data_IF_960372281656
#
_entry.id   IF_960372281656
#
_cell.length_a   1.000
_cell.length_b   1.000
_cell.length_c   1.000
_cell.angle_alpha   90.00
_cell.angle_beta   90.00
_cell.angle_gamma   90.00
#
_symmetry.space_group_name_H-M   'P 1'
#
loop_
_entity.id
_entity.type
_entity.pdbx_description
1 polymer ?
#
# COMPACT_ATOMS: atom_id res chain seq x y z
N UNK A 1 -20.13 -0.68 15.66
CA UNK A 1 -19.68 0.96 14.88
C UNK A 1 -19.66 0.71 13.50
N UNK A 2 -19.86 -0.16 12.54
CA UNK A 2 -19.99 0.08 10.94
C UNK A 2 -21.97 1.46 10.62
N UNK A 3 -22.89 0.56 11.59
CA UNK A 3 -23.80 1.26 11.09
C UNK A 3 -23.85 2.81 11.79
N UNK A 4 -23.26 3.18 13.18
CA UNK A 4 -22.67 4.46 13.25
C UNK A 4 -21.83 5.20 12.70
N UNK A 5 -21.44 4.95 12.04
CA UNK A 5 -20.01 5.62 10.97
C UNK A 5 -21.16 5.55 9.65
N UNK A 6 -21.92 4.78 9.18
CA UNK A 6 -22.31 5.30 8.01
C UNK A 6 -24.08 6.62 8.40
N UNK A 7 -24.34 6.31 9.52
CA UNK A 7 -25.36 7.51 9.77
C UNK A 7 -24.90 8.93 10.50
N UNK A 8 -23.30 8.69 10.48
CA UNK A 8 -23.07 9.82 11.28
C UNK A 8 -22.20 10.54 9.59
N UNK A 9 -21.11 9.33 8.86
CA UNK A 9 -21.10 10.11 7.93
C UNK A 9 -21.35 9.33 6.42
N UNK A 10 -22.63 9.40 6.23
CA UNK A 10 -23.13 9.08 4.94
C UNK A 10 -22.50 9.20 3.91
N UNK A 11 -22.34 8.16 3.06
CA UNK A 11 -21.52 8.04 1.47
C UNK A 11 -21.90 8.97 0.12
N UNK A 12 -20.74 9.72 -0.18
CA UNK A 12 -21.45 10.62 -1.04
C UNK A 12 -21.42 10.07 -2.28
N UNK A 13 -22.32 10.64 -2.98
CA UNK A 13 -22.35 10.29 -4.69
C UNK A 13 -21.72 11.21 -5.09
N UNK A 14 -20.79 11.01 -5.88
CA UNK A 14 -19.86 11.75 -7.19
C UNK A 14 -20.64 12.14 -8.39
N UNK A 15 -20.04 12.80 -9.14
CA UNK A 15 -20.59 13.10 -10.85
C UNK A 15 -20.67 11.93 -11.90
N UNK A 16 -21.31 11.61 -12.59
CA UNK A 16 -21.96 10.89 -13.40
C UNK A 16 -19.88 11.11 -14.43
N UNK A 17 -19.82 9.74 -14.80
CA UNK A 17 -18.36 9.58 -15.39
C UNK A 17 -18.67 10.13 -16.93
N UNK A 18 -17.50 11.42 -17.19
CA UNK A 18 -17.14 11.78 -18.39
C UNK A 18 -16.17 11.40 -19.18
N UNK A 19 -15.77 10.51 -20.23
CA UNK A 19 -14.71 9.68 -20.46
C UNK A 19 -13.97 11.53 -20.77
N UNK A 20 -14.63 12.89 -21.59
CA UNK A 20 -13.40 13.71 -21.88
C UNK A 20 -12.93 14.37 -20.49
N UNK A 21 -13.57 14.76 -19.88
CA UNK A 21 -13.16 14.96 -18.41
C UNK A 21 -12.82 14.21 -17.15
N UNK A 22 -11.13 14.67 -17.24
CA UNK A 22 -10.57 13.76 -16.03
C UNK A 22 -10.18 14.61 -14.80
N UNK A 23 -10.46 14.02 -13.58
CA UNK A 23 -10.85 14.82 -12.34
C UNK A 23 -9.22 14.76 -12.00
N UNK A 24 -9.14 16.47 -11.45
CA UNK A 24 -7.70 16.57 -11.01
C UNK A 24 -6.95 15.38 -9.75
N UNK A 25 -7.26 15.11 -8.84
CA UNK A 25 -7.35 13.98 -8.11
C UNK A 25 -7.71 12.98 -8.50
N UNK A 26 -6.30 12.09 -8.62
CA UNK A 26 -6.95 10.63 -9.21
C UNK A 26 -6.46 9.22 -8.31
N UNK A 27 -7.43 8.80 -7.12
CA UNK A 27 -6.97 8.13 -6.36
C UNK A 27 -7.92 6.49 -5.87
N UNK A 28 -7.08 5.24 -6.14
CA UNK A 28 -8.02 4.46 -5.68
C UNK A 28 -8.89 4.41 -4.23
N UNK A 29 -9.01 3.20 -3.96
CA UNK A 29 -9.18 3.11 -2.54
C UNK A 29 -7.79 3.03 -1.69
N UNK A 30 -8.00 3.43 -0.13
CA UNK A 30 -6.76 3.21 0.40
C UNK A 30 -5.85 2.02 0.82
N UNK A 31 -6.80 0.91 0.07
CA UNK A 31 -5.79 -0.49 0.52
C UNK A 31 -4.80 -0.34 -0.78
N UNK A 32 -5.33 0.33 -1.79
CA UNK A 32 -4.44 -0.29 -2.73
C UNK A 32 -3.08 1.11 -2.63
N UNK A 33 -3.16 2.06 -2.13
CA UNK A 33 -2.49 2.95 -1.88
C UNK A 33 -1.02 2.92 -2.34
N UNK A 34 -0.48 1.65 -1.43
CA UNK A 34 1.33 1.20 -1.64
C UNK A 34 1.26 0.75 -2.79
N UNK A 35 0.40 -0.15 -3.68
CA UNK A 35 0.24 -0.90 -4.92
C UNK A 35 0.72 0.64 -5.99
N UNK A 36 -0.85 1.32 -5.72
CA UNK A 36 -0.02 2.61 -6.80
C UNK A 36 0.57 3.78 -6.59
N UNK A 37 1.07 3.67 -5.87
CA UNK A 37 2.49 4.16 -5.30
C UNK A 37 3.54 3.90 -6.41
N UNK A 38 3.90 2.91 -5.75
CA UNK A 38 4.87 1.81 -7.22
C UNK A 38 4.62 1.80 -8.58
N UNK A 39 3.13 1.45 -8.85
CA UNK A 39 2.90 2.12 -10.15
C UNK A 39 3.72 3.00 -10.50
N UNK A 40 2.81 4.53 -9.90
CA UNK A 40 3.17 6.08 -10.27
C UNK A 40 4.68 6.30 -10.31
N UNK A 41 5.51 6.12 -9.58
CA UNK A 41 6.70 6.25 -9.11
C UNK A 41 7.94 5.23 -10.30
N UNK A 42 7.75 4.25 -10.50
CA UNK A 42 8.82 3.00 -11.17
C UNK A 42 8.66 3.75 -12.55
N UNK A 43 9.57 4.34 -13.50
CA UNK A 43 9.54 5.07 -14.81
C UNK A 43 8.95 3.47 -15.96
N UNK A 44 9.68 2.12 -15.30
CA UNK A 44 9.13 1.52 -16.44
C UNK A 44 8.05 0.34 -15.99
N UNK A 45 7.01 0.41 -17.13
CA UNK A 45 5.79 -0.33 -16.49
C UNK A 45 5.55 -1.60 -16.29
N UNK A 46 6.91 -2.68 -16.97
CA UNK A 46 7.06 -4.02 -16.82
C UNK A 46 7.30 -3.93 -15.12
N UNK A 47 8.77 -3.01 -14.67
CA UNK A 47 8.88 -3.34 -13.04
C UNK A 47 7.87 -2.64 -12.08
N UNK A 48 7.27 -2.13 -12.50
CA UNK A 48 6.03 -1.39 -11.78
C UNK A 48 5.14 -2.62 -11.58
N UNK A 49 4.53 -3.08 -12.70
CA UNK A 49 3.34 -4.55 -12.78
C UNK A 49 4.02 -5.51 -11.61
N UNK A 50 5.27 -5.91 -12.32
CA UNK A 50 6.40 -6.70 -11.53
C UNK A 50 6.33 -6.40 -9.64
N UNK A 51 6.53 -5.49 -9.35
CA UNK A 51 6.53 -4.90 -7.98
C UNK A 51 4.96 -5.18 -7.43
N UNK A 52 3.88 -4.71 -7.79
CA UNK A 52 2.78 -4.97 -7.66
C UNK A 52 2.64 -6.56 -7.57
N UNK A 53 2.85 -7.19 -8.11
CA UNK A 53 2.64 -9.03 -8.26
C UNK A 53 2.78 -9.53 -7.61
N UNK A 54 4.64 -9.05 -7.16
CA UNK A 54 5.45 -9.85 -5.70
C UNK A 54 5.27 -9.89 -5.02
N UNK A 55 4.03 -8.45 -3.97
CA UNK A 55 3.00 -8.61 -3.04
C UNK A 55 2.70 -9.66 -2.47
N UNK A 56 1.59 -10.38 -3.45
CA UNK A 56 0.56 -11.02 -2.88
C UNK A 56 1.97 -12.73 -3.07
N UNK A 57 2.52 -12.65 -4.25
CA UNK A 57 4.08 -13.87 -4.32
C UNK A 57 4.73 -13.91 -3.28
N UNK A 58 5.22 -12.94 -2.38
CA UNK A 58 5.79 -12.82 -1.88
C UNK A 58 4.99 -13.25 -0.37
N UNK A 59 4.50 -12.91 0.08
CA UNK A 59 3.52 -13.23 0.93
C UNK A 59 3.30 -14.74 0.97
N UNK A 60 2.27 -15.37 -0.51
CA UNK A 60 2.20 -16.66 -0.49
C UNK A 60 3.60 -17.91 -0.07
N UNK A 61 5.03 -17.06 0.03
CA UNK A 61 6.20 -17.55 0.03
C UNK A 61 6.58 -17.52 1.93
N UNK A 62 6.06 -16.66 2.48
CA UNK A 62 6.28 -16.83 3.80
C UNK A 62 5.70 -18.16 4.89
N UNK A 63 4.97 -18.83 4.53
CA UNK A 63 5.07 -20.04 5.17
C UNK A 63 6.42 -20.91 4.47
N UNK A 64 7.03 -20.81 3.50
CA UNK A 64 7.77 -21.79 3.20
C UNK A 64 9.28 -21.05 3.42
N UNK A 65 9.54 -19.82 3.34
CA UNK A 65 10.69 -19.03 3.67
C UNK A 65 10.89 -19.20 5.71
N UNK A 66 9.71 -19.24 6.06
CA UNK A 66 9.64 -19.24 7.75
C UNK A 66 10.03 -20.61 8.23
N UNK A 67 9.51 -21.97 7.53
CA UNK A 67 9.46 -23.08 8.21
C UNK A 67 11.29 -23.29 8.68
N UNK A 68 12.30 -22.92 8.79
CA UNK A 68 13.44 -22.82 9.16
C UNK A 68 13.10 -23.10 10.30
N UNK A 69 12.45 -22.40 11.67
CA UNK A 69 11.71 -22.69 12.77
C UNK A 69 10.59 -22.45 12.97
N UNK A 70 10.24 -23.53 14.30
CA UNK A 70 9.02 -23.87 14.63
C UNK A 70 8.69 -23.02 15.92
N UNK A 71 9.43 -22.34 15.88
CA UNK A 71 9.06 -20.69 17.13
C UNK A 71 7.75 -20.17 16.86
N UNK A 72 6.91 -19.40 17.25
CA UNK A 72 5.54 -18.97 16.86
C UNK A 72 6.23 -17.47 17.72
N UNK A 73 6.08 -17.17 18.99
CA UNK A 73 6.55 -16.46 19.50
C UNK A 73 7.53 -15.43 18.53
N UNK A 74 7.07 -14.10 18.07
CA UNK A 74 7.82 -12.92 17.70
C UNK A 74 9.22 -12.88 18.47
N UNK A 75 8.94 -12.66 19.69
CA UNK A 75 9.99 -12.46 20.17
C UNK A 75 11.39 -13.28 20.50
N UNK A 76 11.29 -14.70 19.99
CA UNK A 76 11.94 -15.94 19.90
C UNK A 76 12.63 -15.51 17.99
N UNK A 77 11.74 -14.56 17.51
CA UNK A 77 12.58 -14.59 15.89
C UNK A 77 12.49 -13.10 15.65
N UNK A 78 13.49 -13.23 15.36
CA UNK A 78 14.37 -11.24 16.20
C UNK A 78 14.28 -10.85 14.49
N UNK A 79 14.72 -11.75 13.57
CA UNK A 79 14.90 -11.49 12.44
C UNK A 79 13.63 -11.38 11.01
N UNK A 80 12.80 -12.82 11.57
CA UNK A 80 11.44 -12.39 10.83
C UNK A 80 10.56 -11.09 11.56
N UNK A 81 10.48 -10.62 12.62
CA UNK A 81 9.76 -9.63 13.09
C UNK A 81 10.26 -8.42 12.51
N UNK A 82 11.76 -8.37 12.78
CA UNK A 82 12.56 -6.94 12.00
C UNK A 82 12.01 -6.63 10.65
N UNK A 83 12.12 -7.65 9.73
CA UNK A 83 11.51 -7.84 8.75
C UNK A 83 10.41 -7.24 8.10
N UNK A 84 9.28 -8.12 9.14
CA UNK A 84 7.99 -7.63 8.91
C UNK A 84 7.66 -6.03 9.54
N UNK A 85 8.30 -5.66 10.80
CA UNK A 85 8.54 -4.60 10.83
C UNK A 85 9.07 -3.20 9.62
N UNK A 86 9.84 -3.63 9.34
CA UNK A 86 10.27 -3.14 8.03
C UNK A 86 9.29 -2.81 7.15
N UNK A 87 8.92 -3.80 6.39
CA UNK A 87 8.07 -3.87 5.60
C UNK A 87 6.56 -3.40 5.66
N UNK A 88 6.27 -3.38 6.84
CA UNK A 88 5.17 -2.36 7.65
C UNK A 88 4.90 -0.86 7.36
N UNK A 89 6.66 -0.63 8.20
CA UNK A 89 6.82 0.73 7.76
C UNK A 89 6.90 1.06 6.29
N UNK A 90 8.06 0.37 5.40
CA UNK A 90 7.79 0.82 4.16
C UNK A 90 6.19 1.11 3.39
N UNK A 91 5.60 -0.16 3.79
CA UNK A 91 3.97 -0.31 3.38
C UNK A 91 2.95 1.44 3.58
N UNK A 92 3.36 1.25 4.59
CA UNK A 92 2.53 3.17 5.43
C UNK A 92 3.35 4.17 4.39
N UNK A 93 4.39 4.16 4.47
CA UNK A 93 5.60 5.32 3.79
C UNK A 93 4.82 5.36 2.85
N UNK A 94 4.88 4.22 1.68
CA UNK A 94 4.35 4.10 0.21
C UNK A 94 3.12 4.55 0.06
N UNK A 95 1.86 4.42 1.49
CA UNK A 95 0.70 4.59 1.53
C UNK A 95 0.14 6.02 1.71
N UNK A 96 1.52 6.74 2.69
CA UNK A 96 0.91 8.40 2.62
C UNK A 96 1.50 9.05 1.68
N UNK A 97 2.52 8.44 1.09
CA UNK A 97 3.49 8.96 -0.18
C UNK A 97 2.20 9.04 -1.11
N UNK A 98 1.71 8.50 -1.84
CA UNK A 98 -0.05 8.17 -2.59
C UNK A 98 -0.68 9.43 -2.67
N UNK A 99 -0.61 9.77 -1.36
CA UNK A 99 -1.79 10.95 -1.28
C UNK A 99 -1.06 12.71 -1.91
N UNK A 100 0.61 12.49 -1.65
CA UNK A 100 1.09 13.46 -2.23
C UNK A 100 1.38 13.97 -3.33
N UNK A 101 2.17 15.02 -4.05
CA UNK A 101 2.65 15.36 -5.44
C UNK A 101 3.74 14.40 -5.46
N UNK A 102 4.21 13.65 -7.02
CA UNK A 102 5.07 12.87 -7.25
C UNK A 102 6.58 13.36 -6.67
N UNK A 103 6.91 14.47 -6.75
CA UNK A 103 8.29 15.27 -6.83
C UNK A 103 8.30 14.73 -5.15
N UNK A 104 7.36 15.03 -4.00
CA UNK A 104 7.85 15.18 -2.36
C UNK A 104 7.22 13.73 -1.55
N UNK A 105 6.84 13.11 -3.23
CA UNK A 105 6.25 11.71 -2.48
C UNK A 105 7.42 10.50 -1.88
N UNK A 106 8.34 10.63 -2.07
CA UNK A 106 9.22 9.94 -1.11
C UNK A 106 10.30 10.87 -0.33
N UNK A 107 9.77 11.82 -0.16
CA UNK A 107 10.42 12.49 1.40
C UNK A 107 9.49 12.77 2.07
N UNK A 108 7.68 12.84 1.78
CA UNK A 108 7.42 13.07 2.58
C UNK A 108 7.21 14.34 2.99
N UNK A 109 8.02 15.51 2.10
CA UNK A 109 8.03 16.77 2.32
C UNK A 109 8.52 17.03 3.76
N UNK A 110 9.49 16.06 4.32
CA UNK A 110 10.09 16.09 5.18
C UNK A 110 11.42 16.73 4.94
N UNK A 111 12.29 16.13 4.21
CA UNK A 111 13.43 16.60 3.93
C UNK A 111 13.79 16.80 2.26
#
# INVERSE_FOLDING_TARGET
CCVGLAVLDPAMVGEPADPFATPLEILPEWYLYPTFQILRIVPNKLLGIGGMTAIPLGLMLVPFIENINKFQNPFRRPVATTMFLFGTLVTLWLGIGATFPIQESLTLGLF
#
